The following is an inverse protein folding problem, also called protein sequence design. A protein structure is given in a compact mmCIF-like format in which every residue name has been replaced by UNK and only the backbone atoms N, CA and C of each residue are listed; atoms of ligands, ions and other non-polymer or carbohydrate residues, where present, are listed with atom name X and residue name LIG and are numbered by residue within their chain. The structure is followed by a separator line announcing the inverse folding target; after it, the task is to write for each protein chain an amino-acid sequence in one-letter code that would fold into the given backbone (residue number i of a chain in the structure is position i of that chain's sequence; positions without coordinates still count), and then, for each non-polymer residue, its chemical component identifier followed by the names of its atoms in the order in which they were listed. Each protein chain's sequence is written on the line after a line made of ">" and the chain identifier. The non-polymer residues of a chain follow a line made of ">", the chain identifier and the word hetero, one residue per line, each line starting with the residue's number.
data_IF_322303592426
#
_entry.id   IF_322303592426
#
_cell.length_a   1.000
_cell.length_b   1.000
_cell.length_c   1.000
_cell.angle_alpha   90.00
_cell.angle_beta   90.00
_cell.angle_gamma   90.00
#
_symmetry.space_group_name_H-M   'P 1'
#
loop_
_entity.id
_entity.type
_entity.pdbx_description
1 polymer ?
#
# COMPACT_ATOMS: atom_id res chain seq x y z
N UNK A 1 18.89 3.25 -6.40
CA UNK A 1 17.62 2.59 -7.02
C UNK A 1 17.04 1.19 -5.92
N UNK A 2 16.24 1.14 -5.16
CA UNK A 2 15.53 -0.05 -4.38
C UNK A 2 13.93 0.16 -5.01
N UNK A 3 13.98 -1.60 -4.88
CA UNK A 3 12.15 -1.35 -5.32
C UNK A 3 11.76 -1.90 -3.67
N UNK A 4 11.04 -1.30 -3.19
CA UNK A 4 9.78 -2.04 -2.14
C UNK A 4 8.75 -2.19 -2.46
N UNK A 5 8.39 -3.86 -2.03
CA UNK A 5 7.02 -4.14 -1.98
C UNK A 5 6.00 -3.85 -0.34
N UNK A 6 5.27 -3.47 -0.74
CA UNK A 6 4.27 -3.08 0.39
C UNK A 6 3.30 -4.47 0.67
N UNK A 7 3.62 -5.17 1.42
CA UNK A 7 2.82 -6.46 1.71
C UNK A 7 2.06 -6.26 2.82
N UNK A 8 1.36 -6.51 2.79
CA UNK A 8 -0.07 -6.73 3.75
C UNK A 8 -1.25 -7.84 3.99
N UNK A 9 -1.65 -8.08 5.04
CA UNK A 9 -2.67 -8.99 5.50
C UNK A 9 -3.67 -8.40 6.64
N UNK A 10 -4.72 -8.78 7.06
CA UNK A 10 -5.40 -8.80 7.84
C UNK A 10 -6.50 -10.00 8.34
N UNK A 11 -7.24 -10.11 9.29
CA UNK A 11 -7.96 -11.40 9.38
C UNK A 11 -9.55 -10.92 9.24
N UNK A 12 -10.28 -11.69 8.24
CA UNK A 12 -10.83 -11.60 7.70
C UNK A 12 -12.09 -12.32 7.99
N UNK A 13 -13.37 -11.97 8.48
CA UNK A 13 -14.64 -12.32 8.87
C UNK A 13 -15.34 -11.87 7.99
N UNK A 14 -16.01 -13.41 7.62
CA UNK A 14 -17.21 -13.31 6.15
C UNK A 14 -16.97 -12.09 5.39
N UNK A 15 -16.10 -11.73 5.19
CA UNK A 15 -15.40 -10.94 3.91
C UNK A 15 -14.80 -11.41 3.01
N UNK A 16 -14.35 -11.00 1.63
CA UNK A 16 -13.32 -11.25 1.07
C UNK A 16 -13.01 -9.74 0.28
N UNK A 17 -12.13 -10.07 -0.93
CA UNK A 17 -11.60 -9.29 -1.71
C UNK A 17 -11.48 -7.66 -1.01
N UNK A 18 -11.08 -7.75 0.35
CA UNK A 18 -10.84 -6.05 0.79
C UNK A 18 -9.17 -5.68 0.32
N UNK A 19 -9.57 -4.28 -0.43
CA UNK A 19 -8.93 -3.63 -0.98
C UNK A 19 -8.83 -2.04 -1.10
N UNK A 20 -8.17 -0.86 -1.55
CA UNK A 20 -8.56 0.45 -1.91
C UNK A 20 -10.41 0.34 -2.75
N UNK A 21 -10.94 1.29 -2.53
CA UNK A 21 -12.06 1.54 -2.66
C UNK A 21 -12.49 1.27 -4.68
N UNK A 22 -11.42 1.91 -4.89
CA UNK A 22 -11.50 1.67 -6.65
C UNK A 22 -10.00 0.95 -7.38
N UNK A 23 -9.85 0.42 -6.24
CA UNK A 23 -8.76 -1.06 -6.63
C UNK A 23 -7.21 -0.43 -6.21
N UNK A 24 -6.44 -1.58 -6.23
CA UNK A 24 -5.06 -1.35 -6.01
C UNK A 24 -4.48 -0.16 -6.93
N UNK A 25 -5.19 -0.04 -7.76
CA UNK A 25 -4.16 0.81 -8.84
C UNK A 25 -5.36 2.43 -8.83
N UNK A 26 -6.42 2.39 -7.99
CA UNK A 26 -6.58 3.79 -7.69
C UNK A 26 -5.62 4.86 -8.11
N UNK A 27 -6.07 5.78 -9.06
CA UNK A 27 -4.88 7.20 -8.76
C UNK A 27 -5.19 8.15 -7.73
N UNK A 28 -6.09 8.26 -7.30
CA UNK A 28 -6.29 9.30 -6.08
C UNK A 28 -6.18 8.61 -4.37
N UNK A 29 -5.75 6.85 -4.36
CA UNK A 29 -6.03 6.58 -3.23
C UNK A 29 -4.48 7.08 -2.24
N UNK A 30 -4.47 7.78 -1.28
CA UNK A 30 -3.80 8.48 -0.56
C UNK A 30 -2.58 7.24 0.25
N UNK A 31 -1.40 6.97 -0.43
CA UNK A 31 -0.35 6.01 0.75
C UNK A 31 0.36 6.42 1.73
N UNK A 32 -0.16 6.41 3.08
CA UNK A 32 0.68 6.81 3.85
C UNK A 32 2.32 5.90 4.94
N UNK A 33 3.20 6.46 4.52
CA UNK A 33 4.56 5.80 5.47
C UNK A 33 4.95 6.48 5.85
N UNK A 34 6.00 6.17 7.09
CA UNK A 34 7.49 6.63 7.46
C UNK A 34 8.14 6.60 6.38
N UNK A 35 9.36 7.73 6.13
CA UNK A 35 10.49 7.60 5.56
C UNK A 35 11.68 7.49 5.84
N UNK A 36 12.34 6.57 6.23
CA UNK A 36 14.13 6.69 6.52
C UNK A 36 15.31 7.19 6.00
N UNK A 37 15.74 7.89 5.66
CA UNK A 37 16.76 8.44 4.81
C UNK A 37 18.36 7.62 4.61
N UNK A 38 17.89 7.02 3.34
CA UNK A 38 18.97 5.82 3.32
C UNK A 38 20.62 6.56 3.07
N UNK A 39 21.27 7.87 3.63
CA UNK A 39 22.35 8.94 3.73
C UNK A 39 22.55 8.59 5.31
N UNK A 40 21.58 9.34 6.11
CA UNK A 40 21.60 9.76 7.51
C UNK A 40 21.09 8.36 8.52
N UNK A 41 20.10 8.06 8.14
CA UNK A 41 19.28 7.10 9.21
C UNK A 41 17.68 7.87 9.52
N UNK A 42 18.10 9.30 9.30
CA UNK A 42 16.82 9.75 9.73
C UNK A 42 15.58 9.42 9.56
N UNK A 43 14.38 9.28 10.17
CA UNK A 43 12.79 8.62 10.02
C UNK A 43 12.32 10.32 10.02
N UNK A 44 11.37 10.05 9.06
CA UNK A 44 10.36 11.09 8.93
C UNK A 44 9.44 11.36 10.61
N UNK A 45 9.18 12.61 10.66
CA UNK A 45 8.42 12.54 12.32
C UNK A 45 7.10 12.09 11.64
N UNK A 46 6.23 12.23 10.54
CA UNK A 46 5.08 12.19 10.57
C UNK A 46 5.36 11.55 8.83
N UNK A 47 4.20 10.47 8.79
CA UNK A 47 3.59 9.75 7.45
C UNK A 47 4.01 10.76 6.85
N UNK A 48 4.92 10.22 5.42
CA UNK A 48 4.47 11.17 4.21
C UNK A 48 3.18 10.55 3.27
N UNK A 49 2.62 11.49 2.90
CA UNK A 49 1.33 10.77 1.23
C UNK A 49 2.22 10.66 0.01
N UNK A 50 1.91 9.65 -0.63
CA UNK A 50 2.16 9.40 -2.09
C UNK A 50 1.05 8.88 -2.85
N UNK A 51 1.13 9.55 -3.98
CA UNK A 51 -0.48 8.88 -4.53
C UNK A 51 -0.21 8.55 -6.18
N UNK A 52 -0.73 7.67 -6.44
CA UNK A 52 0.08 6.87 -8.10
C UNK A 52 -0.63 8.49 -9.33
N UNK A 53 -1.90 9.31 -8.89
CA UNK A 53 -1.78 10.38 -9.72
C UNK A 53 -1.83 11.12 -9.62
N UNK A 54 -0.24 11.16 -8.26
CA UNK A 54 0.64 12.75 -8.45
C UNK A 54 1.99 12.42 -9.06
N UNK A 55 2.10 13.39 -9.94
CA UNK A 55 3.49 13.57 -10.51
C UNK A 55 3.90 15.20 -10.47
N UNK A 56 5.12 14.49 -10.27
CA UNK A 56 6.09 15.38 -9.74
C UNK A 56 7.36 15.60 -11.02
N UNK A 57 8.37 16.71 -11.02
CA UNK A 57 9.48 16.66 -11.75
C UNK A 57 10.33 16.54 -10.76
N UNK A 58 11.53 15.32 -11.32
CA UNK A 58 13.02 15.47 -10.39
C UNK A 58 13.29 16.71 -11.01
N UNK A 59 14.45 16.47 -10.14
CA UNK A 59 15.25 18.03 -10.08
C UNK A 59 16.27 18.23 -11.05
N UNK A 60 16.61 17.27 -11.61
CA UNK A 60 17.50 16.80 -12.81
C UNK A 60 16.57 17.42 -14.15
N UNK A 61 15.04 17.53 -14.41
CA UNK A 61 14.40 17.96 -15.41
C UNK A 61 14.58 16.74 -16.41
N UNK A 62 14.63 15.08 -15.97
CA UNK A 62 14.84 13.65 -16.85
C UNK A 62 13.79 13.23 -16.49
N UNK A 63 13.11 12.96 -15.65
CA UNK A 63 12.21 11.74 -15.04
C UNK A 63 11.09 12.52 -14.13
N UNK A 64 9.80 12.32 -14.32
CA UNK A 64 8.86 12.00 -13.00
C UNK A 64 9.16 11.18 -12.00
N UNK A 65 8.81 12.11 -10.82
CA UNK A 65 7.99 10.57 -9.62
C UNK A 65 6.80 11.15 -8.92
N UNK A 66 6.13 10.35 -8.62
CA UNK A 66 4.94 10.02 -7.33
C UNK A 66 5.69 11.38 -6.36
N UNK A 67 6.67 11.29 -5.84
CA UNK A 67 6.73 12.17 -4.60
C UNK A 67 8.10 12.52 -4.71
N UNK A 68 8.58 13.65 -4.50
CA UNK A 68 10.30 14.57 -4.02
C UNK A 68 10.42 14.99 -2.89
N UNK A 69 11.09 14.80 -2.23
CA UNK A 69 11.32 15.68 -0.86
C UNK A 69 12.51 15.46 -0.43
N UNK A 70 13.01 16.05 0.32
CA UNK A 70 14.46 16.66 0.99
C UNK A 70 14.10 16.20 2.55
N UNK A 71 15.52 14.96 2.72
CA UNK A 71 15.77 14.81 3.95
C UNK A 71 16.02 16.22 4.64
N UNK A 72 15.22 16.31 5.90
CA UNK A 72 15.28 17.51 6.95
C UNK A 72 16.40 17.44 8.08
N UNK A 73 17.18 16.66 8.11
CA UNK A 73 18.61 16.14 8.74
C UNK A 73 19.84 16.81 7.88
N UNK A 74 20.02 15.96 7.03
CA UNK A 74 21.25 15.98 5.96
C UNK A 74 20.97 16.89 4.47
N UNK A 75 19.44 17.28 4.09
CA UNK A 75 19.21 18.00 2.76
C UNK A 75 19.63 16.83 1.61
N UNK A 76 19.78 16.12 1.69
CA UNK A 76 19.28 15.03 0.68
C UNK A 76 18.28 14.62 0.18
N UNK A 77 18.13 14.86 -1.72
CA UNK A 77 17.32 14.82 -2.05
C UNK A 77 16.87 13.35 -2.07
N UNK A 78 15.21 12.66 -1.94
CA UNK A 78 14.70 11.76 -1.72
C UNK A 78 13.44 11.84 -3.08
N UNK A 79 13.38 10.77 -3.88
CA UNK A 79 12.23 10.43 -4.41
C UNK A 79 11.45 9.10 -4.65
N UNK A 80 10.29 8.80 -5.37
CA UNK A 80 9.87 7.67 -5.15
C UNK A 80 8.35 7.37 -6.32
N UNK A 81 8.67 6.80 -7.00
CA UNK A 81 7.80 6.40 -8.26
C UNK A 81 7.07 4.90 -7.72
N UNK A 82 5.91 4.91 -7.85
CA UNK A 82 4.82 4.27 -7.31
C UNK A 82 4.59 3.18 -9.26
N UNK A 83 4.47 1.90 -8.74
CA UNK A 83 4.46 0.95 -9.97
C UNK A 83 3.54 0.42 -10.07
N UNK A 84 2.44 0.83 -10.85
CA UNK A 84 0.70 -0.64 -10.83
C UNK A 84 0.67 -1.39 -11.37
N UNK A 85 -0.08 -2.20 -11.38
CA UNK A 85 -0.42 -3.43 -11.77
C UNK A 85 0.08 -4.53 -11.23
N UNK A 86 0.75 -4.37 -9.72
CA UNK A 86 1.27 -5.03 -8.58
C UNK A 86 0.22 -5.53 -7.35
N UNK A 87 -0.23 -4.44 -7.24
CA UNK A 87 -1.93 -5.06 -6.23
C UNK A 87 -2.53 -5.79 -6.31
N UNK A 88 -2.93 -6.73 -5.50
CA UNK A 88 -3.96 -7.37 -5.64
C UNK A 88 -5.02 -7.34 -4.04
N UNK A 89 -6.22 -7.25 -4.54
CA UNK A 89 -6.97 -7.36 -2.92
C UNK A 89 -7.04 -8.93 -2.34
N UNK A 90 -7.15 -8.79 -0.66
CA UNK A 90 -7.16 -9.47 0.11
C UNK A 90 -8.44 -10.46 0.30
N UNK A 91 -7.99 -11.54 -0.01
CA UNK A 91 -9.41 -12.10 -0.15
C UNK A 91 -9.74 -13.26 0.98
N UNK A 92 -10.92 -13.94 1.03
CA UNK A 92 -11.08 -14.40 2.96
C UNK A 92 -9.92 -15.82 2.61
N UNK A 93 -10.08 -17.09 2.00
CA UNK A 93 -8.87 -17.63 1.28
C UNK A 93 -7.49 -17.38 2.05
N UNK A 94 -6.90 -16.00 1.60
CA UNK A 94 -5.14 -15.98 1.53
C UNK A 94 -5.52 -15.53 3.29
N UNK A 95 -6.48 -14.58 3.92
CA UNK A 95 -6.50 -14.03 5.50
C UNK A 95 -6.87 -15.23 5.71
N UNK A 96 -7.10 -16.52 5.61
CA UNK A 96 -7.23 -17.65 6.34
C UNK A 96 -6.10 -18.29 6.65
N UNK A 97 -5.67 -18.36 5.59
CA UNK A 97 -3.96 -19.38 5.23
C UNK A 97 -3.06 -18.24 5.79
N UNK A 98 -3.05 -17.33 6.54
CA UNK A 98 -2.29 -16.22 6.72
C UNK A 98 -0.92 -15.86 5.70
N UNK A 99 -1.79 -16.01 3.95
CA UNK A 99 -0.88 -15.20 3.53
C UNK A 99 -0.68 -13.80 3.06
N UNK A 100 -0.12 -12.87 2.89
CA UNK A 100 0.42 -11.79 2.59
C UNK A 100 0.31 -11.49 1.60
N UNK A 101 -0.40 -10.46 0.97
CA UNK A 101 -0.86 -9.70 -0.67
C UNK A 101 0.10 -8.56 -0.56
N UNK A 102 0.04 -8.42 -1.84
CA UNK A 102 0.95 -7.49 -2.36
C UNK A 102 0.12 -5.76 -2.64
N UNK A 103 -0.02 -4.78 -2.22
CA UNK A 103 -0.56 -3.53 -2.47
C UNK A 103 -0.10 -2.52 -3.61
N UNK A 104 1.64 -2.34 -3.16
CA UNK A 104 1.86 -1.42 -4.27
C UNK A 104 3.73 -2.04 -4.14
N UNK A 105 4.41 -1.64 -5.37
CA UNK A 105 5.12 -1.51 -5.46
C UNK A 105 5.89 0.12 -5.58
N UNK A 106 7.06 0.53 -4.80
CA UNK A 106 7.81 1.73 -4.97
C UNK A 106 9.20 1.54 -5.36
N UNK A 107 9.46 2.19 -6.58
CA UNK A 107 10.89 2.53 -7.01
C UNK A 107 11.34 3.65 -6.11
N UNK A 108 12.16 3.13 -4.98
CA UNK A 108 12.59 4.25 -4.26
C UNK A 108 14.03 4.88 -4.69
N UNK A 109 14.28 6.13 -4.62
CA UNK A 109 15.95 6.46 -4.33
C UNK A 109 15.97 7.66 -3.40
N UNK A 110 17.09 7.49 -2.38
CA UNK A 110 17.66 7.90 -1.30
C UNK A 110 16.62 8.13 0.02
N UNK A 111 15.60 7.06 0.34
CA UNK A 111 14.87 6.71 1.02
C UNK A 111 14.20 5.34 1.23
N UNK A 112 13.96 4.49 2.21
CA UNK A 112 13.41 3.15 2.54
C UNK A 112 11.99 3.75 3.24
N UNK A 113 11.36 3.21 2.57
CA UNK A 113 9.83 2.88 3.46
C UNK A 113 9.34 2.39 4.53
N UNK A 114 8.98 2.67 5.57
CA UNK A 114 8.60 2.51 6.81
C UNK A 114 7.71 2.55 7.62
N UNK A 115 6.97 1.66 7.90
CA UNK A 115 5.72 1.76 8.60
C UNK A 115 4.45 2.23 8.00
N UNK A 116 3.56 1.65 7.14
CA UNK A 116 2.95 2.37 6.53
C UNK A 116 1.30 2.02 7.06
N UNK A 117 0.68 3.25 7.74
CA UNK A 117 -0.47 3.52 8.01
C UNK A 117 -1.55 3.30 7.31
N UNK A 118 -2.81 2.36 7.95
CA UNK A 118 -4.30 1.90 7.14
C UNK A 118 -4.74 3.37 7.45
N UNK A 119 -5.86 3.85 6.66
CA UNK A 119 -6.90 4.65 6.67
C UNK A 119 -7.84 4.36 6.56
N UNK A 120 -8.90 5.35 5.66
CA UNK A 120 -10.08 5.07 5.49
C UNK A 120 -10.09 4.22 3.86
N UNK A 121 -11.38 4.76 3.04
CA UNK A 121 -11.04 4.41 1.56
C UNK A 121 -11.02 3.10 1.07
N UNK A 122 -11.30 1.95 1.73
CA UNK A 122 -10.91 0.57 1.97
C UNK A 122 -12.85 0.53 1.38
N UNK A 123 -12.85 -1.04 0.66
CA UNK A 123 -13.69 -1.94 0.15
C UNK A 123 -13.55 -3.29 0.36
N UNK A 124 -14.61 -3.75 1.16
CA UNK A 124 -14.60 -5.31 1.08
C UNK A 124 -16.18 -5.77 0.35
N UNK A 125 -16.09 -7.33 0.33
CA UNK A 125 -17.45 -8.13 -0.17
C UNK A 125 -17.80 -8.88 0.64
N UNK A 126 -19.11 -9.09 1.30
CA UNK A 126 -19.52 -10.43 1.94
C UNK A 126 -19.22 -11.52 1.03
N UNK A 127 -19.46 -12.51 1.68
CA UNK A 127 -19.87 -13.85 1.03
C UNK A 127 -21.29 -13.88 0.11
N UNK A 128 -22.47 -13.22 0.73
CA UNK A 128 -23.60 -13.12 -0.02
C UNK A 128 -23.10 -11.83 -1.16
N UNK A 129 -21.91 -11.47 -0.93
CA UNK A 129 -22.07 -10.31 -2.38
C UNK A 129 -22.55 -8.44 -1.73
N UNK A 130 -22.50 -8.94 -0.58
CA UNK A 130 -22.61 -7.21 -0.09
C UNK A 130 -21.73 -6.55 0.04
N UNK A 131 -21.59 -5.14 -0.63
CA UNK A 131 -20.42 -4.35 -0.71
C UNK A 131 -20.63 -3.11 0.83
N UNK A 132 -19.06 -3.54 1.42
CA UNK A 132 -18.94 -2.95 2.54
C UNK A 132 -18.21 -1.07 2.39
N UNK A 133 -17.93 -0.40 2.56
CA UNK A 133 -17.15 0.86 2.80
C UNK A 133 -16.52 0.63 3.97
N UNK A 134 -15.13 0.66 3.99
CA UNK A 134 -13.91 0.17 5.36
C UNK A 134 -13.32 1.57 5.79
N UNK A 135 -13.41 1.80 6.90
CA UNK A 135 -12.29 2.65 7.21
C UNK A 135 -11.47 1.64 8.02
N UNK A 136 -10.47 1.57 8.10
CA UNK A 136 -9.20 0.43 8.53
C UNK A 136 -8.19 1.59 9.57
N UNK A 137 -9.06 3.07 9.91
CA UNK A 137 -7.75 3.55 10.27
C UNK A 137 -7.62 3.59 11.77
N UNK A 138 -8.68 2.71 12.47
CA UNK A 138 -8.36 2.01 13.80
C UNK A 138 -7.84 0.70 13.84
N UNK A 139 -7.79 0.53 13.18
CA UNK A 139 -6.71 -1.21 12.70
C UNK A 139 -7.96 -2.26 12.91
N UNK A 140 -9.07 -2.17 13.10
CA UNK A 140 -10.36 -3.29 13.11
C UNK A 140 -11.67 -2.76 12.43
N UNK A 141 -12.76 -3.06 11.97
CA UNK A 141 -14.08 -3.21 11.18
C UNK A 141 -14.67 -4.34 11.76
N UNK A 142 -15.89 -3.46 12.03
CA UNK A 142 -17.19 -4.61 12.26
C UNK A 142 -18.52 -4.21 11.89
N UNK A 143 -19.46 -4.76 10.81
CA UNK A 143 -20.40 -4.60 10.61
C UNK A 143 -21.54 -5.77 10.91
N UNK A 144 -22.67 -6.19 10.01
CA UNK A 144 -23.51 -6.58 9.63
C UNK A 144 -24.21 -7.02 8.68
N UNK A 145 -23.67 -8.28 8.27
CA UNK A 145 -24.44 -8.46 6.73
C UNK A 145 -26.10 -8.94 6.88
N UNK A 146 -26.94 -8.45 6.33
CA UNK A 146 -28.33 -8.37 6.42
C UNK A 146 -28.38 -9.55 5.52
N UNK A 147 -28.16 -9.70 4.61
CA UNK A 147 -27.87 -10.28 3.61
C UNK A 147 -27.96 -12.21 3.54
N UNK A 148 -26.41 -12.24 4.17
CA UNK A 148 -25.78 -13.49 5.23
C UNK A 148 -26.61 -13.80 6.57
N UNK A 149 -26.66 -12.65 7.02
CA UNK A 149 -27.58 -12.87 8.34
C UNK A 149 -26.14 -13.03 9.16
N UNK A 150 -25.76 -12.90 8.95
CA UNK A 150 -23.81 -12.73 9.64
C UNK A 150 -23.38 -11.55 10.16
N UNK A 151 -22.70 -11.70 11.25
CA UNK A 151 -21.43 -10.08 11.51
C UNK A 151 -20.49 -10.17 10.54
N UNK A 152 -20.02 -9.60 10.40
CA UNK A 152 -18.62 -9.43 9.09
C UNK A 152 -17.82 -8.26 9.79
N UNK A 153 -16.30 -8.60 9.57
CA UNK A 153 -15.45 -8.07 10.12
C UNK A 153 -13.87 -7.77 9.71
N UNK A 154 -13.13 -7.17 9.86
CA UNK A 154 -11.37 -6.84 9.78
C UNK A 154 -10.74 -6.49 10.69
N UNK A 155 -9.69 -7.44 11.04
CA UNK A 155 -9.20 -7.27 12.44
C UNK A 155 -7.64 -7.13 12.29
N UNK A 156 -6.86 -7.20 12.93
CA UNK A 156 -4.64 -7.37 12.89
C UNK A 156 -4.74 -7.03 11.57
N UNK A 157 -4.98 -6.22 11.22
CA UNK A 157 -4.44 -5.15 10.21
C UNK A 157 -2.95 -5.01 10.16
N UNK A 158 -2.02 -5.83 9.17
CA UNK A 158 -0.66 -5.96 9.37
C UNK A 158 0.20 -5.35 7.74
N UNK A 159 1.37 -4.78 7.88
CA UNK A 159 1.91 -4.47 7.00
C UNK A 159 3.22 -4.72 7.53
N UNK A 160 3.78 -4.58 5.77
CA UNK A 160 5.55 -4.68 5.85
C UNK A 160 6.21 -4.46 4.66
N UNK A 161 7.16 -3.39 4.46
CA UNK A 161 8.00 -3.37 3.02
C UNK A 161 8.95 -4.21 3.01
N UNK A 162 9.13 -4.79 1.58
CA UNK A 162 10.08 -5.89 1.16
C UNK A 162 10.98 -5.14 0.25
N UNK A 163 12.34 -5.48 0.21
CA UNK A 163 13.02 -5.44 -0.79
C UNK A 163 12.96 -5.88 -1.97
N UNK A 164 12.32 -6.22 -3.29
CA UNK A 164 12.07 -6.60 -4.49
C UNK A 164 13.33 -6.06 -5.63
N UNK A 165 13.22 -7.37 -6.48
CA UNK A 165 14.31 -7.28 -7.89
C UNK A 165 13.09 -7.52 -8.63
N UNK A 166 13.60 -6.74 -9.44
CA UNK A 166 12.82 -6.21 -10.65
C UNK A 166 13.56 -7.05 -11.86
N UNK A 167 12.46 -8.27 -11.83
CA UNK A 167 12.69 -9.10 -13.53
C UNK A 167 11.51 -8.90 -14.45
N UNK A 168 12.47 -9.36 -15.54
CA UNK A 168 11.67 -9.20 -16.85
C UNK A 168 11.85 -10.21 -17.70
N UNK A 169 10.76 -10.84 -17.86
CA UNK A 169 10.39 -12.05 -18.64
C UNK A 169 9.57 -12.16 -19.80
N UNK A 170 9.41 -12.15 -21.00
CA UNK A 170 8.55 -12.77 -21.57
C UNK A 170 7.82 -11.49 -21.99
N UNK A 171 8.21 -9.72 -21.59
CA UNK A 171 7.80 -8.67 -21.82
C UNK A 171 6.78 -8.24 -21.05
N UNK A 172 7.02 -9.37 -19.49
CA UNK A 172 6.14 -9.08 -18.68
C UNK A 172 6.98 -8.81 -17.30
N UNK A 173 7.08 -7.95 -16.85
CA UNK A 173 7.65 -7.27 -15.59
C UNK A 173 6.96 -7.89 -14.23
N UNK A 174 7.74 -8.38 -13.74
CA UNK A 174 7.61 -8.91 -12.18
C UNK A 174 8.75 -8.19 -11.16
N UNK A 175 7.94 -7.99 -10.03
CA UNK A 175 9.04 -7.66 -8.81
C UNK A 175 8.88 -8.76 -7.78
N UNK A 176 10.14 -9.57 -7.34
CA UNK A 176 9.96 -10.50 -6.69
C UNK A 176 11.15 -10.78 -5.68
#
# INVERSE_FOLDING_TARGET
>A
MVYYALYWWADLDNLTNLQPRYGCDDPTYPYYFKLRCENCGEVSAKATCVSLGEVVDLPNGRSTANLVQKCKLCGRDASIVMIPGQGTPLTMEQSQKGDRTCLMVFDCRGCEPIDFAFGNGWKAESLEGTSFDIDCSEGEFADYDEKGECPVGVGKLRSEFRVVKKQESRGKTKYV
#
